data_IF_638851931206
#
_entry.id   IF_638851931206
#
_cell.length_a   1.000
_cell.length_b   1.000
_cell.length_c   1.000
_cell.angle_alpha   90.00
_cell.angle_beta   90.00
_cell.angle_gamma   90.00
#
_symmetry.space_group_name_H-M   'P 1'
#
loop_
_entity.id
_entity.type
_entity.pdbx_description
1 polymer ?
#
# COMPACT_ATOMS: atom_id res chain seq x y z
N UNK A 1 1.28 -9.81 -21.70
CA UNK A 1 0.23 -9.85 -20.67
C UNK A 1 -0.43 -9.09 -20.49
N UNK A 2 -1.96 -9.08 -20.51
CA UNK A 2 -2.50 -7.90 -20.94
C UNK A 2 -3.25 -7.78 -19.44
N UNK A 3 -3.44 -6.96 -18.51
CA UNK A 3 -3.86 -6.36 -17.36
C UNK A 3 -5.41 -6.21 -17.89
N UNK A 4 -6.29 -6.83 -17.33
CA UNK A 4 -7.71 -6.68 -17.40
C UNK A 4 -8.35 -5.36 -16.73
N UNK A 5 -8.30 -4.34 -17.22
CA UNK A 5 -8.77 -3.13 -16.53
C UNK A 5 -10.42 -3.61 -16.50
N UNK A 6 -10.53 -4.04 -14.98
CA UNK A 6 -12.34 -4.41 -14.77
C UNK A 6 -13.01 -3.03 -14.56
N UNK A 7 -14.00 -3.11 -15.95
CA UNK A 7 -14.53 -2.01 -15.75
C UNK A 7 -15.57 -1.62 -14.38
N UNK A 8 -15.56 -0.33 -13.78
CA UNK A 8 -15.75 -0.18 -12.39
C UNK A 8 -15.00 -0.50 -10.91
N UNK A 9 -13.85 -0.42 -11.52
CA UNK A 9 -13.23 -0.54 -10.32
C UNK A 9 -12.71 0.84 -9.72
N UNK A 10 -13.13 1.02 -8.48
CA UNK A 10 -12.79 2.96 -8.59
C UNK A 10 -10.77 3.02 -7.92
N UNK A 11 -10.42 2.61 -9.21
CA UNK A 11 -8.97 2.87 -8.76
C UNK A 11 -8.25 3.98 -7.82
N UNK A 12 -8.85 5.44 -8.38
CA UNK A 12 -8.90 6.12 -7.55
C UNK A 12 -9.00 6.31 -6.14
N UNK A 13 -10.04 5.61 -5.45
CA UNK A 13 -10.37 4.92 -3.91
C UNK A 13 -9.63 4.42 -3.71
N UNK A 14 -9.06 2.92 -4.35
CA UNK A 14 -7.60 2.18 -4.19
C UNK A 14 -6.80 2.92 -4.08
N UNK A 15 -5.83 3.67 -4.39
CA UNK A 15 -4.91 4.08 -4.79
C UNK A 15 -5.42 5.01 -3.32
N UNK A 16 -5.66 6.19 -2.94
CA UNK A 16 -6.01 6.80 -1.74
C UNK A 16 -5.89 6.07 -0.64
N UNK A 17 -6.90 5.10 -0.59
CA UNK A 17 -6.99 4.22 0.48
C UNK A 17 -5.48 2.94 1.18
N UNK A 18 -5.15 2.78 -0.14
CA UNK A 18 -3.86 2.06 0.06
C UNK A 18 -2.55 2.94 0.38
N UNK A 19 -2.47 4.27 0.09
CA UNK A 19 -1.44 5.17 0.35
C UNK A 19 -2.05 5.37 2.13
N UNK A 20 -2.90 5.19 2.44
CA UNK A 20 -3.52 5.80 3.94
C UNK A 20 -3.13 4.20 4.90
N UNK A 21 -3.26 3.04 4.26
CA UNK A 21 -2.68 2.08 4.62
C UNK A 21 -1.08 2.04 4.87
N UNK A 22 -0.28 2.01 3.98
CA UNK A 22 1.04 2.46 4.24
C UNK A 22 1.31 3.05 5.72
N UNK A 23 1.20 4.46 5.15
CA UNK A 23 1.09 5.78 6.34
C UNK A 23 0.66 4.87 7.81
N UNK A 24 -0.35 4.39 7.88
CA UNK A 24 -0.71 3.25 9.23
C UNK A 24 0.16 2.37 9.36
N UNK A 25 0.93 1.60 8.54
CA UNK A 25 2.01 0.52 8.36
C UNK A 25 2.93 1.03 9.21
N UNK A 26 3.55 2.38 8.60
CA UNK A 26 4.77 3.39 8.29
C UNK A 26 5.08 3.68 9.90
N UNK A 27 3.98 4.27 10.28
CA UNK A 27 4.13 5.40 11.47
C UNK A 27 4.15 5.00 12.32
N UNK A 28 3.42 3.98 13.19
CA UNK A 28 4.13 2.93 14.24
C UNK A 28 5.67 2.45 14.67
N UNK A 29 6.26 2.48 13.28
CA UNK A 29 7.45 1.78 13.15
C UNK A 29 9.01 2.98 13.18
N UNK A 30 8.15 4.32 12.74
CA UNK A 30 8.91 5.51 12.39
C UNK A 30 8.78 6.71 13.15
N UNK A 31 7.40 6.91 14.08
CA UNK A 31 6.73 7.69 14.68
C UNK A 31 7.52 9.79 13.79
N UNK A 32 7.59 9.29 12.49
CA UNK A 32 7.17 9.98 11.59
C UNK A 32 6.08 10.09 10.49
N UNK A 33 6.17 11.77 10.11
CA UNK A 33 4.65 11.70 8.83
C UNK A 33 5.82 11.17 7.50
N UNK A 34 4.87 10.57 6.60
CA UNK A 34 5.16 10.02 5.41
C UNK A 34 4.11 10.59 4.53
N UNK A 35 4.54 11.49 3.41
CA UNK A 35 3.52 12.42 2.45
C UNK A 35 3.45 11.20 1.58
N UNK A 36 2.32 11.51 0.60
CA UNK A 36 1.68 11.11 -0.32
C UNK A 36 3.18 10.59 -1.53
N UNK A 37 3.48 11.51 -1.76
CA UNK A 37 4.49 11.52 -2.88
C UNK A 37 5.81 10.65 -2.51
N UNK A 38 6.12 10.43 -1.02
CA UNK A 38 7.41 9.91 -0.33
C UNK A 38 6.96 7.84 -0.61
N UNK A 39 5.47 7.74 -1.47
CA UNK A 39 5.68 6.19 -1.51
C UNK A 39 5.01 6.23 -3.08
N UNK A 40 5.58 5.32 -3.52
CA UNK A 40 4.92 5.06 -4.88
C UNK A 40 4.38 3.68 -5.27
N UNK A 41 2.84 3.47 -5.45
CA UNK A 41 2.29 2.18 -5.37
C UNK A 41 1.93 1.35 -6.82
N UNK A 42 2.42 0.26 -7.13
CA UNK A 42 1.96 -1.01 -8.06
C UNK A 42 0.74 -1.43 -7.88
N UNK A 43 -0.45 -1.30 -8.21
CA UNK A 43 -1.70 -1.63 -8.04
C UNK A 43 -2.14 -2.77 -9.13
N UNK A 44 -2.50 -3.91 -8.23
CA UNK A 44 -2.62 -5.05 -9.81
C UNK A 44 -4.54 -5.64 -9.84
N UNK A 45 -4.87 -5.91 -10.51
CA UNK A 45 -6.36 -6.30 -10.66
C UNK A 45 -6.51 -7.93 -9.35
N UNK A 46 -5.95 -8.15 -9.22
CA UNK A 46 -5.76 -9.70 -8.67
C UNK A 46 -6.04 -8.95 -7.17
N UNK A 47 -6.04 -7.97 -7.17
CA UNK A 47 -6.30 -7.71 -5.28
C UNK A 47 -4.76 -7.53 -4.64
N UNK A 48 -4.05 -7.23 -5.26
CA UNK A 48 -2.57 -6.81 -4.41
C UNK A 48 -2.24 -5.84 -4.91
N UNK A 49 -0.97 -4.86 -4.08
CA UNK A 49 -0.21 -3.74 -4.23
C UNK A 49 0.99 -3.78 -3.29
N UNK A 50 2.25 -3.19 -4.37
CA UNK A 50 3.27 -3.20 -3.87
C UNK A 50 3.57 -1.47 -3.54
N UNK A 51 4.01 -1.18 -2.43
CA UNK A 51 4.50 0.45 -1.95
C UNK A 51 5.63 0.63 -2.12
N UNK A 52 6.44 0.68 -2.85
CA UNK A 52 8.08 1.57 -2.77
C UNK A 52 8.05 3.10 -2.04
N UNK A 53 9.05 2.44 -0.83
CA UNK A 53 8.77 3.89 -0.35
C UNK A 53 10.65 5.08 -0.94
N UNK A 54 10.47 6.04 -1.12
CA UNK A 54 10.99 6.92 -1.86
C UNK A 54 12.24 7.76 -0.71
N UNK A 55 11.70 7.52 0.39
CA UNK A 55 12.28 8.16 1.33
C UNK A 55 13.45 6.46 2.19
N UNK A 56 14.25 6.99 3.06
CA UNK A 56 14.83 5.64 3.99
C UNK A 56 13.77 5.18 4.86
N UNK A 57 13.47 3.54 4.84
CA UNK A 57 12.62 3.14 5.13
C UNK A 57 12.77 3.12 6.43
N UNK A 58 11.78 2.04 7.64
CA UNK A 58 12.24 1.83 8.76
C UNK A 58 13.41 0.43 9.11
N UNK A 59 13.54 0.40 10.11
CA UNK A 59 14.37 -0.93 10.46
C UNK A 59 13.48 -1.96 11.26
N UNK A 60 13.13 -3.22 10.40
CA UNK A 60 12.42 -4.11 11.67
C UNK A 60 13.02 -5.31 11.49
N UNK A 61 12.89 -5.82 12.43
CA UNK A 61 14.12 -7.72 12.56
C UNK A 61 15.52 -7.21 12.11
N UNK A 62 16.05 -5.97 12.13
CA UNK A 62 17.15 -5.61 12.05
C UNK A 62 17.44 -5.69 10.25
N UNK A 63 16.51 -5.48 9.54
CA UNK A 63 16.11 -5.12 7.95
C UNK A 63 15.47 -3.88 7.92
N UNK A 64 15.99 -3.00 7.32
CA UNK A 64 15.78 -1.97 6.46
C UNK A 64 14.62 -2.59 5.38
N UNK A 65 13.38 -2.07 5.74
CA UNK A 65 12.36 -2.17 4.71
C UNK A 65 12.22 -1.20 3.73
N UNK A 66 12.22 -1.14 2.32
CA UNK A 66 12.14 -0.59 0.97
C UNK A 66 10.84 -0.13 1.23
N UNK A 67 9.92 -0.99 1.51
CA UNK A 67 8.58 -0.81 0.81
C UNK A 67 7.48 -1.45 1.64
N UNK A 68 6.22 -1.64 1.42
CA UNK A 68 5.21 -2.55 1.58
C UNK A 68 4.73 -4.06 0.72
N UNK A 69 4.41 -4.70 1.31
CA UNK A 69 3.00 -5.63 0.36
C UNK A 69 2.19 -5.17 0.81
N UNK A 70 0.89 -5.37 0.31
CA UNK A 70 -0.76 -5.56 0.87
C UNK A 70 -1.55 -5.96 -0.47
N UNK A 71 -2.42 -5.47 0.57
CA UNK A 71 -4.08 -6.23 -0.50
C UNK A 71 -5.02 -5.48 -0.73
N UNK A 72 -5.83 -5.36 -1.30
CA UNK A 72 -7.30 -4.87 -1.57
C UNK A 72 -8.21 -5.38 -2.03
N UNK A 73 -9.40 -5.42 -1.47
CA UNK A 73 -10.77 -5.76 -2.27
C UNK A 73 -12.15 -4.99 -1.77
N UNK A 74 -12.72 -4.56 -3.00
CA UNK A 74 -13.84 -3.96 -3.06
C UNK A 74 -15.13 -5.28 -3.05
N UNK A 75 -16.31 -5.15 -2.34
CA UNK A 75 -17.30 -5.99 -1.77
C UNK A 75 -18.55 -5.33 -1.25
N UNK A 76 -19.16 -5.54 -1.76
CA UNK A 76 -20.79 -4.95 -0.95
C UNK A 76 -21.07 -3.36 -0.62
N UNK A 77 -19.81 -2.42 -1.72
CA UNK A 77 -19.74 -1.06 -1.80
C UNK A 77 -18.66 -0.53 -0.82
N UNK A 78 -18.08 -1.75 -0.03
CA UNK A 78 -17.06 -1.56 0.76
C UNK A 78 -15.34 -1.64 -0.31
N UNK A 79 -14.28 -0.87 0.62
CA UNK A 79 -13.03 -0.79 0.47
C UNK A 79 -12.37 -1.05 1.56
N UNK A 80 -11.74 -2.25 1.16
CA UNK A 80 -10.67 -2.60 2.35
C UNK A 80 -8.99 -2.65 1.73
N UNK A 81 -8.01 -1.78 2.18
CA UNK A 81 -6.40 -2.35 2.09
C UNK A 81 -6.10 -2.75 3.20
N UNK A 82 -4.97 -3.25 3.09
CA UNK A 82 -4.53 -3.88 4.15
C UNK A 82 -2.90 -4.31 4.11
N UNK A 83 -1.87 -3.76 4.75
CA UNK A 83 -0.94 -4.34 4.70
C UNK A 83 -0.36 -5.24 6.42
N UNK A 84 0.43 -6.17 6.29
CA UNK A 84 0.40 -6.88 7.44
C UNK A 84 2.30 -7.01 7.31
N UNK A 85 3.00 -6.35 8.38
CA UNK A 85 4.49 -6.14 8.75
C UNK A 85 4.61 -7.06 9.76
N UNK A 86 5.61 -8.28 9.24
CA UNK A 86 5.92 -9.06 10.22
C UNK A 86 7.28 -9.43 10.35
N UNK A 87 7.88 -9.43 11.59
CA UNK A 87 9.20 -9.15 12.71
C UNK A 87 9.71 -9.85 11.28
#
# INVERSE_FOLDING_TARGET
MQTLRRPGTPWDRILFSAKESVYKAWFPLTELWLDFEEAELDLSPDGTFAARLLVPGPVVGGLRLKGFDGRWAVRDGLLATAIAVSP
#
